data_IF_484643187832
#
_entry.id   IF_484643187832
#
_cell.length_a   1.000
_cell.length_b   1.000
_cell.length_c   1.000
_cell.angle_alpha   90.00
_cell.angle_beta   90.00
_cell.angle_gamma   90.00
#
_symmetry.space_group_name_H-M   'P 1'
#
loop_
_entity.id
_entity.type
_entity.pdbx_description
1 polymer ?
#
# COMPACT_ATOMS: atom_id res chain seq x y z
N UNK A 1 -3.98 -20.18 -23.06
CA UNK A 1 -4.97 -21.66 -23.07
C UNK A 1 -5.77 -21.50 -21.76
N UNK A 2 -6.84 -21.57 -21.86
CA UNK A 2 -8.04 -22.30 -20.36
C UNK A 2 -7.28 -23.58 -20.01
N UNK A 3 -7.93 -23.55 -18.64
CA UNK A 3 -7.87 -25.13 -18.29
C UNK A 3 -7.97 -26.79 -19.02
N UNK A 4 -8.49 -26.78 -19.84
CA UNK A 4 -9.06 -27.40 -20.49
C UNK A 4 -7.59 -27.34 -21.59
N UNK A 5 -7.19 -26.13 -22.20
CA UNK A 5 -6.40 -26.54 -23.46
C UNK A 5 -5.12 -26.70 -22.70
N UNK A 6 -5.02 -26.37 -21.54
CA UNK A 6 -3.27 -26.21 -20.87
C UNK A 6 -2.63 -27.79 -21.37
N UNK A 7 -3.61 -28.79 -20.89
CA UNK A 7 -3.52 -30.01 -20.71
C UNK A 7 -2.75 -30.71 -22.36
N UNK A 8 -3.03 -30.12 -23.21
CA UNK A 8 -2.35 -30.29 -24.65
C UNK A 8 -1.48 -29.27 -25.12
N UNK A 9 -2.03 -28.04 -24.90
CA UNK A 9 -1.05 -27.52 -25.42
C UNK A 9 -0.09 -26.37 -24.37
N UNK A 10 0.44 -26.97 -23.51
CA UNK A 10 0.90 -25.87 -22.49
C UNK A 10 0.16 -25.14 -21.50
N UNK A 11 0.51 -24.26 -20.56
CA UNK A 11 0.65 -22.71 -19.46
C UNK A 11 0.31 -21.91 -21.46
N UNK A 12 -0.75 -21.32 -20.39
CA UNK A 12 -0.95 -19.57 -21.38
C UNK A 12 0.49 -18.91 -21.12
N UNK A 13 1.23 -18.80 -23.25
CA UNK A 13 2.13 -17.74 -22.95
C UNK A 13 1.77 -16.57 -22.64
N UNK A 14 1.96 -15.99 -21.55
CA UNK A 14 2.06 -14.37 -21.15
C UNK A 14 2.98 -13.32 -22.39
N UNK A 15 2.16 -12.22 -22.22
CA UNK A 15 3.14 -11.67 -23.26
C UNK A 15 4.88 -11.28 -22.82
N UNK A 16 5.57 -11.31 -23.92
CA UNK A 16 7.12 -12.11 -23.38
C UNK A 16 7.74 -10.47 -22.73
N UNK A 17 7.51 -10.06 -21.54
CA UNK A 17 7.39 -9.54 -20.47
C UNK A 17 8.76 -8.79 -20.79
N UNK A 18 9.86 -9.76 -20.79
CA UNK A 18 11.47 -8.81 -21.24
C UNK A 18 11.34 -8.35 -22.28
N UNK A 19 10.69 -8.25 -23.31
CA UNK A 19 10.84 -7.59 -24.73
C UNK A 19 10.11 -5.76 -24.80
N UNK A 20 9.11 -6.05 -23.66
CA UNK A 20 8.58 -4.55 -23.16
C UNK A 20 9.42 -3.98 -22.10
N UNK A 21 10.60 -4.97 -21.46
CA UNK A 21 10.87 -4.25 -20.47
C UNK A 21 12.05 -3.20 -20.35
N UNK A 22 12.32 -2.95 -21.62
CA UNK A 22 13.35 -1.73 -22.37
C UNK A 22 12.23 -0.37 -23.08
N UNK A 23 10.84 -0.59 -22.23
CA UNK A 23 9.47 0.33 -22.54
C UNK A 23 9.16 0.71 -21.21
N UNK A 24 9.31 -0.46 -19.74
CA UNK A 24 9.14 -0.16 -18.59
C UNK A 24 10.08 0.22 -17.68
N UNK A 25 11.23 1.99 -17.90
CA UNK A 25 12.62 2.01 -17.98
C UNK A 25 13.21 1.01 -16.94
N UNK A 26 14.29 0.74 -17.68
CA UNK A 26 15.61 -0.45 -17.18
C UNK A 26 16.76 0.53 -17.35
N UNK A 27 16.87 2.22 -18.08
CA UNK A 27 18.01 2.95 -18.35
C UNK A 27 18.69 2.17 -19.61
N UNK A 28 17.82 1.37 -20.00
CA UNK A 28 18.87 0.53 -21.10
C UNK A 28 17.73 0.78 -22.90
N UNK A 29 17.51 2.04 -22.93
CA UNK A 29 16.67 2.24 -23.99
C UNK A 29 17.22 3.36 -24.74
N UNK A 30 17.65 3.87 -25.82
CA UNK A 30 17.88 4.50 -26.27
C UNK A 30 17.00 5.73 -26.69
N UNK A 31 15.92 5.78 -26.68
CA UNK A 31 14.59 6.58 -26.63
C UNK A 31 14.62 7.21 -25.15
N UNK A 32 15.27 8.49 -25.08
CA UNK A 32 14.98 8.97 -24.27
C UNK A 32 13.11 9.94 -23.76
N UNK A 33 12.82 8.46 -22.65
CA UNK A 33 12.00 8.91 -21.82
C UNK A 33 11.81 8.61 -21.00
N UNK A 34 10.85 10.17 -19.74
CA UNK A 34 10.78 10.21 -18.63
C UNK A 34 10.23 8.70 -17.86
N UNK A 35 11.49 8.86 -16.94
CA UNK A 35 10.99 7.33 -16.07
C UNK A 35 9.63 7.20 -15.34
N UNK A 36 9.00 6.58 -15.10
CA UNK A 36 7.07 6.50 -14.94
C UNK A 36 7.09 6.44 -13.03
N UNK A 37 6.76 7.15 -12.98
CA UNK A 37 6.52 6.95 -11.26
C UNK A 37 5.85 5.61 -10.95
N UNK A 38 6.29 4.82 -10.09
CA UNK A 38 6.31 3.74 -9.50
C UNK A 38 7.06 2.66 -10.13
N UNK A 39 7.84 2.90 -10.99
CA UNK A 39 8.89 1.91 -12.08
C UNK A 39 9.65 1.37 -10.85
N UNK A 40 10.95 0.65 -11.21
CA UNK A 40 12.04 0.19 -10.63
C UNK A 40 12.69 0.92 -10.43
N UNK A 41 12.65 1.53 -11.72
CA UNK A 41 14.56 3.09 -11.21
C UNK A 41 13.36 3.82 -10.64
N UNK A 42 12.43 4.99 -10.84
CA UNK A 42 11.62 5.49 -9.88
C UNK A 42 11.96 5.20 -8.58
N UNK A 43 11.81 3.86 -8.19
CA UNK A 43 11.57 3.64 -6.63
C UNK A 43 12.74 4.10 -6.00
N UNK A 44 14.30 3.31 -7.19
CA UNK A 44 15.35 3.21 -6.70
C UNK A 44 16.00 4.95 -6.42
N UNK A 45 15.35 5.69 -7.43
CA UNK A 45 16.01 7.13 -7.03
C UNK A 45 15.53 7.67 -6.14
N UNK A 46 14.49 7.69 -5.82
CA UNK A 46 13.17 7.83 -4.77
C UNK A 46 13.86 7.63 -3.53
N UNK A 47 14.36 6.43 -3.02
CA UNK A 47 15.02 5.83 -1.77
C UNK A 47 16.26 6.41 -2.00
N UNK A 48 17.26 7.13 -2.82
CA UNK A 48 18.28 7.98 -2.96
C UNK A 48 18.63 9.27 -3.15
N UNK A 49 16.94 10.34 -2.67
CA UNK A 49 16.39 11.55 -2.44
C UNK A 49 17.16 11.64 -1.63
N UNK A 50 17.95 12.54 -0.40
CA UNK A 50 17.45 13.08 0.96
C UNK A 50 16.25 14.19 0.79
N UNK A 51 15.07 14.24 1.49
CA UNK A 51 14.49 14.64 2.16
C UNK A 51 14.67 15.69 3.32
N UNK A 52 13.67 16.83 3.93
CA UNK A 52 13.75 17.35 5.42
C UNK A 52 13.68 16.20 5.87
N UNK A 53 13.72 15.76 7.08
CA UNK A 53 12.89 15.18 8.11
C UNK A 53 11.41 15.86 8.58
N UNK A 54 10.54 14.87 8.75
CA UNK A 54 8.96 14.90 9.35
C UNK A 54 9.02 16.01 10.60
N UNK A 55 10.28 15.78 11.04
CA UNK A 55 10.19 15.92 12.71
C UNK A 55 10.12 17.92 12.68
N UNK A 56 10.02 18.57 11.99
CA UNK A 56 10.03 20.00 12.24
C UNK A 56 8.89 20.09 11.54
N UNK A 57 7.66 19.11 11.20
CA UNK A 57 6.51 19.40 10.77
C UNK A 57 5.33 18.97 11.71
N UNK A 58 5.67 17.67 11.96
CA UNK A 58 4.83 16.37 12.65
C UNK A 58 4.93 16.87 14.30
N UNK A 59 3.32 17.14 15.06
CA UNK A 59 3.02 17.39 15.87
C UNK A 59 3.15 15.77 17.27
N UNK A 60 4.62 15.72 18.00
CA UNK A 60 4.23 14.20 18.66
C UNK A 60 3.65 14.24 19.57
N UNK A 61 2.34 13.26 20.21
CA UNK A 61 1.92 12.74 21.25
C UNK A 61 1.84 11.73 21.49
N UNK A 62 1.61 11.91 23.00
CA UNK A 62 0.93 10.07 23.57
C UNK A 62 -0.12 9.91 23.02
N UNK A 63 -0.78 8.36 23.12
CA UNK A 63 -2.64 8.48 22.81
C UNK A 63 -3.18 9.47 23.94
N UNK A 64 -2.63 9.17 25.01
CA UNK A 64 -3.84 10.24 26.12
C UNK A 64 -3.40 11.11 26.33
N UNK A 65 -2.58 12.15 25.33
CA UNK A 65 -2.40 13.89 24.87
C UNK A 65 -3.74 14.38 23.69
N UNK A 66 -3.84 12.83 23.05
CA UNK A 66 -4.61 13.08 21.43
C UNK A 66 -6.18 13.28 22.23
N UNK A 67 -6.57 14.37 22.81
CA UNK A 67 -7.86 14.48 23.14
C UNK A 67 -8.74 15.57 22.93
N UNK A 68 -9.56 15.96 22.49
CA UNK A 68 -11.02 16.93 22.38
C UNK A 68 -10.30 17.96 22.61
N UNK A 69 -10.09 18.32 23.78
CA UNK A 69 -9.77 19.76 24.61
C UNK A 69 -8.34 20.04 23.86
N UNK A 70 -7.23 19.50 24.02
CA UNK A 70 -6.16 19.51 23.02
C UNK A 70 -5.98 19.69 21.67
N UNK A 71 -7.21 19.76 20.83
CA UNK A 71 -7.26 19.70 19.61
C UNK A 71 -8.49 21.15 19.20
N UNK A 72 -9.09 21.37 20.31
CA UNK A 72 -9.59 22.69 20.25
C UNK A 72 -8.53 23.46 20.63
N UNK A 73 -7.70 23.45 21.66
CA UNK A 73 -7.13 24.71 22.45
C UNK A 73 -5.55 24.89 20.92
N UNK A 74 -5.17 23.65 20.15
CA UNK A 74 -4.33 23.65 19.60
C UNK A 74 -4.36 23.36 17.86
N UNK A 75 -5.67 23.52 17.93
CA UNK A 75 -6.02 23.16 16.14
C UNK A 75 -5.77 21.88 15.83
N UNK A 76 -5.90 21.46 14.70
CA UNK A 76 -5.61 20.02 13.93
C UNK A 76 -5.02 20.32 12.30
N UNK A 77 -3.94 21.40 12.45
CA UNK A 77 -3.67 21.92 11.30
C UNK A 77 -2.14 21.01 10.56
N UNK A 78 -1.53 20.58 11.43
CA UNK A 78 -0.43 20.17 11.45
C UNK A 78 -0.53 17.97 11.41
N UNK A 79 0.12 17.49 10.91
CA UNK A 79 0.18 15.98 10.85
C UNK A 79 1.07 15.60 12.35
N UNK A 80 -0.43 14.58 13.29
CA UNK A 80 -0.08 14.49 14.33
C UNK A 80 0.76 12.83 14.78
N UNK A 81 1.84 12.82 15.02
CA UNK A 81 2.83 11.09 15.19
C UNK A 81 2.08 10.79 16.58
N UNK A 82 1.31 10.21 16.67
CA UNK A 82 0.86 8.79 17.82
C UNK A 82 2.02 8.12 18.75
N UNK A 83 2.89 7.92 18.82
CA UNK A 83 4.19 7.32 18.78
C UNK A 83 3.85 6.06 19.72
N UNK A 84 2.35 5.81 20.32
CA UNK A 84 2.29 4.47 20.41
C UNK A 84 1.23 4.52 20.21
N UNK A 85 0.34 3.02 20.73
CA UNK A 85 -1.43 3.12 20.74
C UNK A 85 -2.07 3.41 21.77
N UNK A 86 -1.09 3.45 22.87
CA UNK A 86 -1.55 3.53 24.40
C UNK A 86 -2.53 4.00 24.93
N UNK A 87 -3.44 4.62 25.38
CA UNK A 87 -4.56 5.73 25.23
C UNK A 87 -5.07 6.23 24.18
N UNK A 88 -5.29 5.88 22.66
CA UNK A 88 -6.00 5.98 21.38
C UNK A 88 -7.31 5.41 21.60
N UNK A 89 -7.22 4.59 22.53
CA UNK A 89 -8.74 3.66 22.33
C UNK A 89 -8.66 2.72 21.12
N UNK A 90 -7.69 2.55 20.59
CA UNK A 90 -7.96 1.74 19.18
C UNK A 90 -7.03 0.14 19.88
N UNK A 91 -7.93 -0.83 19.43
CA UNK A 91 -8.08 -2.18 19.25
C UNK A 91 -6.85 -2.45 18.03
N UNK A 92 -6.04 -3.23 18.36
CA UNK A 92 -4.86 -3.65 17.11
C UNK A 92 -4.93 -5.11 17.45
N UNK A 93 -4.67 -6.13 16.08
CA UNK A 93 -4.36 -7.35 16.13
C UNK A 93 -3.07 -7.40 17.02
N UNK A 94 -2.94 -8.81 17.42
CA UNK A 94 -1.34 -8.89 17.79
C UNK A 94 -0.27 -8.67 16.96
N UNK A 95 1.14 -8.51 17.16
CA UNK A 95 1.85 -8.21 16.13
C UNK A 95 2.26 -9.79 15.28
N UNK A 96 2.07 -10.48 15.75
CA UNK A 96 2.12 -11.76 15.31
C UNK A 96 0.86 -12.01 14.35
N UNK A 97 0.11 -11.34 13.73
CA UNK A 97 -1.16 -11.39 12.80
C UNK A 97 -0.58 -10.98 11.81
N UNK A 98 -0.49 -12.01 10.68
CA UNK A 98 0.11 -12.40 9.36
C UNK A 98 -0.79 -12.12 8.17
N UNK A 99 -0.70 -12.10 6.82
CA UNK A 99 -1.58 -12.31 5.98
C UNK A 99 -2.69 -13.48 5.75
N UNK A 100 -2.07 -14.69 5.95
CA UNK A 100 -2.81 -15.40 6.46
C UNK A 100 -3.90 -15.66 7.15
N UNK A 101 -3.78 -14.77 8.71
CA UNK A 101 -4.72 -14.23 8.94
C UNK A 101 -6.32 -13.60 8.65
N UNK A 102 -5.24 -12.82 7.97
CA UNK A 102 -6.35 -12.06 7.34
C UNK A 102 -7.09 -13.11 6.01
N UNK A 103 -6.49 -13.84 5.85
CA UNK A 103 -7.13 -14.82 4.86
C UNK A 103 -8.43 -15.80 5.67
N UNK A 104 -8.38 -15.91 6.88
CA UNK A 104 -8.76 -17.17 7.98
C UNK A 104 -9.66 -15.89 8.55
N UNK A 105 -9.62 -14.46 8.53
CA UNK A 105 -10.96 -14.18 9.27
C UNK A 105 -11.66 -12.76 8.21
N UNK A 106 -11.31 -12.68 6.74
CA UNK A 106 -11.93 -12.74 6.00
C UNK A 106 -12.50 -14.27 4.90
N UNK A 107 -13.34 -14.48 5.67
CA UNK A 107 -13.82 -15.84 4.93
C UNK A 107 -15.11 -15.61 4.07
N UNK A 108 -15.55 -14.37 4.38
CA UNK A 108 -16.76 -14.57 3.27
C UNK A 108 -16.52 -13.21 2.02
N UNK A 109 -16.97 -13.37 0.80
CA UNK A 109 -16.35 -12.57 -0.19
C UNK A 109 -16.11 -11.37 -0.25
N UNK A 110 -15.08 -10.43 0.71
CA UNK A 110 -15.08 -9.04 0.50
C UNK A 110 -14.02 -8.59 -0.36
N UNK A 111 -14.17 -7.22 -1.24
CA UNK A 111 -13.56 -7.03 -2.12
C UNK A 111 -12.24 -6.42 -2.18
N UNK A 112 -10.78 -6.33 -2.51
CA UNK A 112 -9.75 -5.93 -1.79
C UNK A 112 -9.11 -4.85 -3.30
N UNK A 113 -9.10 -3.85 -2.89
CA UNK A 113 -8.38 -2.97 -4.30
C UNK A 113 -7.32 -3.41 -3.87
N UNK A 114 -6.42 -4.07 -5.39
CA UNK A 114 -4.44 -4.61 -5.06
C UNK A 114 -4.11 -3.24 -6.26
N UNK A 115 -3.19 -2.40 -5.53
CA UNK A 115 -2.91 -1.51 -6.13
C UNK A 115 -1.42 -2.00 -7.13
N UNK A 116 -1.57 -2.39 -8.33
CA UNK A 116 0.17 -2.74 -9.13
C UNK A 116 1.00 -1.40 -8.74
N UNK A 117 1.62 -1.27 -7.88
CA UNK A 117 2.65 -0.04 -7.87
C UNK A 117 3.40 -0.10 -9.27
N UNK A 118 3.72 -0.89 -9.84
CA UNK A 118 4.42 -0.97 -11.25
C UNK A 118 3.59 -0.37 -12.54
N UNK A 119 2.20 -0.46 -12.46
CA UNK A 119 1.22 -0.54 -13.67
C UNK A 119 0.26 1.06 -13.73
N UNK A 120 -0.23 1.11 -12.32
CA UNK A 120 -1.08 2.04 -11.87
C UNK A 120 -2.26 2.15 -11.97
N UNK A 121 -2.59 0.71 -12.91
CA UNK A 121 -4.04 0.29 -13.18
C UNK A 121 -4.65 0.16 -12.09
N UNK A 122 -5.95 0.53 -11.64
CA UNK A 122 -6.60 0.17 -11.00
C UNK A 122 -7.86 -0.50 -11.56
N UNK A 123 -7.94 -1.73 -11.11
CA UNK A 123 -8.50 -3.23 -11.29
C UNK A 123 -9.80 -2.94 -9.96
N UNK A 124 -10.79 -2.32 -10.16
CA UNK A 124 -11.92 -1.94 -9.79
C UNK A 124 -13.06 -3.13 -9.78
N UNK A 125 -12.89 -3.96 -8.16
CA UNK A 125 -14.67 -4.53 -8.01
C UNK A 125 -14.01 -4.33 -6.45
N UNK A 126 -15.74 -4.21 -5.93
CA UNK A 126 -15.90 -3.63 -4.66
C UNK A 126 -17.27 -4.29 -4.02
N UNK A 127 -16.77 -4.54 -2.44
CA UNK A 127 -18.16 -4.48 -0.87
C UNK A 127 -17.11 -4.66 -0.30
N UNK A 128 -17.14 -3.77 0.73
CA UNK A 128 -17.29 -3.81 1.75
C UNK A 128 -18.60 -3.90 3.40
N UNK A 129 -18.45 -4.53 4.30
CA UNK A 129 -19.84 -4.83 5.46
C UNK A 129 -19.11 -5.80 6.26
N UNK A 130 -19.05 -5.83 7.58
CA UNK A 130 -19.21 -4.96 8.44
C UNK A 130 -18.61 -5.65 9.75
N UNK A 131 -17.71 -4.77 11.03
CA UNK A 131 -17.82 -5.40 11.87
C UNK A 131 -17.99 -4.31 13.06
N UNK A 132 -19.13 -4.85 13.58
CA UNK A 132 -19.82 -4.51 14.41
C UNK A 132 -20.07 -5.19 16.13
N UNK A 133 -19.23 -5.58 16.80
CA UNK A 133 -19.64 -5.93 18.40
C UNK A 133 -18.10 -6.79 18.34
N UNK A 134 -17.82 -6.93 19.93
CA UNK A 134 -16.88 -7.77 20.47
C UNK A 134 -15.51 -8.04 20.37
N UNK A 135 -14.25 -7.06 20.41
CA UNK A 135 -13.62 -7.42 21.54
C UNK A 135 -13.05 -6.09 22.15
#
# INVERSE_FOLDING_TARGET
HCPNCEKTHGKSTMKNKKKNWSKHDTGQSTDIKAVQNGSQVFIKELRSRTFPSADDVVVKLSGSQLTMDYLEENGFNEPILAQKKDGLGMSMPAPTFYISDVENYVVVCLFVTIENKTYKLDHHYVCIVQMLSNA
#
